data_IF_612668455280
#
_entry.id   IF_612668455280
#
_cell.length_a   1.000
_cell.length_b   1.000
_cell.length_c   1.000
_cell.angle_alpha   90.00
_cell.angle_beta   90.00
_cell.angle_gamma   90.00
#
_symmetry.space_group_name_H-M   'P 1'
#
loop_
_entity.id
_entity.type
_entity.pdbx_description
1 polymer ?
#
# COMPACT_ATOMS: atom_id res chain seq x y z
N UNK A 1 12.51 14.86 -26.81
CA UNK A 1 12.29 14.47 -25.73
C UNK A 1 12.88 14.65 -24.49
N UNK A 2 12.94 15.47 -23.46
CA UNK A 2 13.70 15.86 -22.61
C UNK A 2 13.53 14.14 -21.87
N UNK A 3 15.29 13.99 -21.99
CA UNK A 3 15.45 12.53 -21.10
C UNK A 3 15.77 13.16 -19.55
N UNK A 4 14.88 12.11 -18.43
CA UNK A 4 15.31 12.44 -17.07
C UNK A 4 16.36 11.28 -16.62
N UNK A 5 17.30 11.91 -15.40
CA UNK A 5 18.37 11.11 -15.16
C UNK A 5 17.61 9.60 -14.46
N UNK A 6 16.20 10.17 -13.74
CA UNK A 6 15.60 9.42 -13.32
C UNK A 6 13.78 9.55 -13.18
N UNK A 7 13.22 7.81 -13.90
CA UNK A 7 11.56 7.76 -13.66
C UNK A 7 11.35 7.26 -11.78
N UNK A 8 10.55 7.83 -11.05
CA UNK A 8 9.82 6.89 -9.69
C UNK A 8 8.37 6.83 -10.27
N UNK A 9 7.98 5.23 -10.05
CA UNK A 9 6.94 4.76 -10.51
C UNK A 9 6.46 4.59 -8.73
N UNK A 10 5.32 5.68 -8.83
CA UNK A 10 4.41 5.99 -7.52
C UNK A 10 4.91 7.55 -6.77
N UNK A 11 3.73 7.98 -6.39
CA UNK A 11 4.16 9.08 -5.38
C UNK A 11 3.73 9.06 -4.10
N UNK A 12 3.89 7.58 -3.78
CA UNK A 12 3.90 7.46 -2.30
C UNK A 12 4.44 8.00 -1.10
N UNK A 13 4.48 8.06 -0.16
CA UNK A 13 5.30 8.57 1.03
C UNK A 13 6.73 8.69 0.33
N UNK A 14 7.50 7.27 0.38
CA UNK A 14 8.72 6.55 -0.07
C UNK A 14 9.17 6.84 -1.32
N UNK A 15 8.08 7.34 -2.46
CA UNK A 15 8.65 7.57 -3.65
C UNK A 15 8.76 9.31 -3.41
N UNK A 16 7.78 10.43 -2.59
CA UNK A 16 8.03 10.98 -2.40
C UNK A 16 9.44 11.51 -2.23
N UNK A 17 9.83 10.75 -1.05
CA UNK A 17 11.07 10.62 -0.06
C UNK A 17 12.53 10.95 -1.10
N UNK A 18 11.65 9.65 -2.44
CA UNK A 18 13.12 9.68 -3.08
C UNK A 18 13.20 10.52 -4.09
N UNK A 19 11.88 10.83 -4.82
CA UNK A 19 12.07 12.40 -5.48
C UNK A 19 13.03 13.83 -4.61
N UNK A 20 12.38 13.79 -3.46
CA UNK A 20 13.21 15.21 -2.22
C UNK A 20 14.67 14.76 -2.28
N UNK A 21 15.32 13.21 -2.36
CA UNK A 21 16.25 13.49 -2.06
C UNK A 21 17.40 12.97 -3.83
N UNK A 22 16.45 12.98 -4.66
CA UNK A 22 17.33 12.89 -5.69
C UNK A 22 17.65 14.70 -6.32
N UNK A 23 16.19 15.29 -5.68
CA UNK A 23 16.40 16.52 -5.93
C UNK A 23 17.51 17.35 -5.58
N UNK A 24 17.69 17.12 -4.13
CA UNK A 24 18.96 17.67 -3.05
C UNK A 24 19.51 17.08 -4.06
N UNK A 25 20.45 16.17 -4.46
CA UNK A 25 21.61 16.14 -5.52
C UNK A 25 21.38 16.27 -6.89
N UNK A 26 21.34 17.29 -7.18
CA UNK A 26 20.40 17.57 -8.75
C UNK A 26 20.20 16.86 -9.51
N UNK A 27 19.82 15.96 -9.12
CA UNK A 27 19.35 14.65 -10.15
C UNK A 27 17.99 14.99 -10.55
N UNK A 28 17.83 14.91 -12.32
CA UNK A 28 16.43 15.31 -12.39
C UNK A 28 15.94 14.14 -12.59
N UNK A 29 14.58 14.03 -11.81
CA UNK A 29 13.64 12.45 -11.86
C UNK A 29 12.12 13.23 -12.26
N UNK A 30 11.45 13.19 -12.63
CA UNK A 30 9.89 12.47 -12.82
C UNK A 30 9.56 11.47 -12.08
N UNK A 31 8.48 11.72 -11.13
CA UNK A 31 7.32 10.80 -10.25
C UNK A 31 6.16 10.67 -11.19
N UNK A 32 5.87 9.30 -11.68
CA UNK A 32 4.52 9.01 -12.59
C UNK A 32 3.66 8.08 -10.89
N UNK A 33 2.48 8.96 -11.08
CA UNK A 33 1.45 8.27 -9.99
C UNK A 33 0.21 8.07 -10.89
N UNK A 34 -0.39 6.48 -10.69
CA UNK A 34 -1.44 6.09 -11.27
C UNK A 34 -2.85 6.58 -10.32
N UNK A 35 -3.31 7.32 -9.94
CA UNK A 35 -3.77 8.10 -8.97
C UNK A 35 -3.28 9.44 -8.24
N UNK A 36 -3.77 10.05 -7.17
CA UNK A 36 -3.08 11.19 -6.89
C UNK A 36 -2.21 11.28 -6.13
N UNK A 37 -1.85 12.36 -5.94
CA UNK A 37 -0.72 11.95 -4.57
C UNK A 37 -0.56 11.28 -3.26
N UNK A 38 0.07 10.67 -2.97
CA UNK A 38 0.24 9.93 -2.03
C UNK A 38 -1.11 8.84 -1.69
N UNK A 39 -1.98 7.71 -3.50
CA UNK A 39 -3.09 7.53 -3.74
C UNK A 39 -3.34 6.37 -2.59
N UNK A 40 -2.49 5.81 -1.81
CA UNK A 40 -2.46 4.73 -1.04
C UNK A 40 -3.07 4.88 0.19
N UNK A 41 -2.90 6.32 0.26
CA UNK A 41 -3.04 6.63 2.02
C UNK A 41 -4.67 7.78 1.51
N UNK A 42 -5.39 8.13 0.21
CA UNK A 42 -6.39 8.50 -0.35
C UNK A 42 -7.17 7.44 -0.08
N UNK A 43 -7.05 6.35 -0.39
CA UNK A 43 -7.64 5.19 -0.41
C UNK A 43 -8.11 4.32 1.05
N UNK A 44 -6.85 4.47 2.32
CA UNK A 44 -7.42 4.14 3.23
C UNK A 44 -8.41 4.63 4.12
N UNK A 45 -9.17 3.96 5.15
CA UNK A 45 -10.28 4.39 5.83
C UNK A 45 -10.35 5.87 5.90
N UNK A 46 -11.81 6.45 6.25
CA UNK A 46 -12.01 8.15 6.08
C UNK A 46 -11.61 8.31 7.33
N UNK A 47 -11.89 7.98 8.78
CA UNK A 47 -11.49 8.32 10.07
C UNK A 47 -10.18 7.57 10.39
N UNK A 48 -9.22 7.33 9.53
CA UNK A 48 -7.94 6.20 10.03
C UNK A 48 -7.16 7.35 11.01
N UNK A 49 -6.37 6.50 12.04
CA UNK A 49 -5.49 6.91 12.99
C UNK A 49 -4.20 6.03 12.33
N UNK A 50 -3.32 7.03 12.17
CA UNK A 50 -1.86 6.62 11.95
C UNK A 50 -1.56 5.43 13.54
N UNK A 51 -0.88 4.27 13.51
CA UNK A 51 -0.16 4.14 14.48
C UNK A 51 0.64 4.37 15.22
N UNK A 52 1.48 5.53 14.58
CA UNK A 52 2.79 6.16 15.33
C UNK A 52 2.59 7.52 15.21
N UNK A 53 3.32 8.08 15.60
CA UNK A 53 3.33 9.35 15.87
C UNK A 53 4.08 10.47 14.34
N UNK A 54 3.72 11.74 14.38
CA UNK A 54 3.82 12.65 13.33
C UNK A 54 5.38 12.13 13.06
N UNK A 55 6.07 12.61 13.95
CA UNK A 55 8.05 12.42 13.51
C UNK A 55 8.17 11.65 12.56
N UNK A 56 7.73 10.05 12.71
CA UNK A 56 8.06 8.82 12.59
C UNK A 56 7.18 8.84 10.99
N UNK A 57 6.36 9.35 10.13
CA UNK A 57 5.91 9.70 9.17
C UNK A 57 6.58 10.91 8.23
N UNK A 58 7.39 11.93 8.96
CA UNK A 58 7.74 13.02 8.16
C UNK A 58 8.68 12.53 7.00
N UNK A 59 9.27 13.39 6.18
CA UNK A 59 9.84 13.12 4.86
C UNK A 59 10.38 14.36 4.52
N UNK A 60 11.54 15.02 3.88
CA UNK A 60 12.40 15.81 3.68
C UNK A 60 12.31 16.49 4.92
N UNK A 61 13.26 16.62 5.96
CA UNK A 61 13.16 17.29 6.65
C UNK A 61 12.06 18.37 7.08
N UNK A 62 10.88 18.38 7.00
CA UNK A 62 9.56 18.95 6.73
C UNK A 62 9.14 18.60 7.96
N UNK A 63 8.94 19.46 9.05
CA UNK A 63 8.04 18.38 10.51
C UNK A 63 6.54 18.34 10.05
N UNK A 64 5.79 17.37 10.77
CA UNK A 64 4.66 17.38 10.64
C UNK A 64 4.04 17.50 12.04
N UNK A 65 2.85 18.53 11.76
CA UNK A 65 1.90 18.87 13.06
C UNK A 65 0.73 17.90 13.09
N UNK A 66 0.61 17.54 13.93
CA UNK A 66 -0.95 16.89 13.91
C UNK A 66 -1.49 17.35 15.07
N UNK A 67 -2.97 17.72 15.38
CA UNK A 67 -3.65 18.09 16.72
C UNK A 67 -4.03 16.95 17.76
N UNK A 68 -3.35 15.85 17.52
CA UNK A 68 -3.72 14.58 18.40
C UNK A 68 -1.73 14.07 18.40
N UNK A 69 -2.02 13.50 19.32
CA UNK A 69 -0.41 12.67 19.63
C UNK A 69 -0.13 11.58 18.29
N UNK A 70 -1.14 11.06 17.49
CA UNK A 70 -1.11 9.91 16.34
C UNK A 70 -2.15 11.06 15.35
N UNK A 71 -1.01 11.08 14.27
CA UNK A 71 -2.31 11.94 12.66
C UNK A 71 -3.46 11.06 12.49
N UNK A 72 -4.50 11.72 11.91
CA UNK A 72 -5.07 11.39 11.67
C UNK A 72 -5.12 11.03 9.41
N UNK A 73 -5.60 10.48 8.89
CA UNK A 73 -5.64 9.92 7.42
C UNK A 73 -5.61 11.51 6.43
N UNK A 74 -6.59 12.90 7.01
CA UNK A 74 -6.61 13.97 6.47
C UNK A 74 -5.44 14.83 6.76
N UNK A 75 -4.64 14.89 7.79
CA UNK A 75 -3.62 15.56 8.43
C UNK A 75 -2.13 14.53 7.71
N UNK A 76 -2.47 13.94 7.01
CA UNK A 76 -1.32 12.87 6.30
C UNK A 76 -1.60 13.27 4.68
N UNK A 77 -2.85 13.34 5.08
CA UNK A 77 -3.14 13.98 3.09
C UNK A 77 -2.45 15.31 2.85
N UNK A 78 -3.03 16.24 3.98
CA UNK A 78 -2.40 17.29 4.04
C UNK A 78 -0.66 18.03 3.94
N UNK A 79 -0.17 17.02 4.48
CA UNK A 79 1.25 17.15 5.04
C UNK A 79 1.72 16.30 3.50
N UNK A 80 1.37 15.49 2.97
CA UNK A 80 2.30 14.96 2.00
C UNK A 80 2.21 15.84 1.15
N UNK A 81 1.09 16.49 0.09
CA UNK A 81 0.84 17.38 -0.62
C UNK A 81 1.93 18.82 -0.23
N UNK A 82 2.18 19.17 0.84
CA UNK A 82 2.59 20.68 1.05
C UNK A 82 4.15 19.83 0.94
N UNK A 83 4.56 19.21 1.32
CA UNK A 83 6.00 18.56 0.69
C UNK A 83 6.20 18.33 -0.62
N UNK A 84 5.18 17.81 -1.28
CA UNK A 84 5.87 17.92 -2.70
C UNK A 84 5.23 18.97 -3.12
N UNK A 85 4.70 19.85 -2.96
CA UNK A 85 4.61 21.66 -3.57
C UNK A 85 5.85 22.05 -2.91
N UNK A 86 6.50 21.92 -1.85
CA UNK A 86 7.56 22.26 -0.75
C UNK A 86 9.08 22.56 -2.00
N UNK A 87 8.76 21.26 -2.32
CA UNK A 87 10.01 20.52 -3.32
C UNK A 87 9.71 20.91 -4.92
N UNK A 88 8.80 21.14 -5.06
CA UNK A 88 8.27 21.51 -6.26
C UNK A 88 8.89 19.89 -7.13
N UNK A 89 8.22 18.86 -6.93
CA UNK A 89 8.32 17.60 -7.52
C UNK A 89 7.75 17.49 -8.50
N UNK A 90 8.46 17.33 -9.78
CA UNK A 90 7.40 17.13 -11.00
C UNK A 90 6.38 15.41 -10.58
N UNK A 91 5.42 15.66 -10.97
CA UNK A 91 4.51 14.59 -10.45
C UNK A 91 3.54 14.45 -11.77
N UNK A 92 3.14 13.11 -12.49
CA UNK A 92 2.41 12.77 -13.41
C UNK A 92 1.45 12.15 -12.48
N UNK A 93 0.43 12.97 -12.11
CA UNK A 93 -1.02 12.14 -11.62
C UNK A 93 -1.92 11.46 -12.09
N UNK A 94 -2.52 10.28 -12.22
CA UNK A 94 -3.43 9.79 -12.89
C UNK A 94 -3.00 9.27 -14.25
N UNK A 95 -1.65 8.44 -14.29
CA UNK A 95 -0.74 8.31 -15.18
C UNK A 95 -0.49 6.86 -14.51
N UNK A 96 -0.62 5.98 -15.45
CA UNK A 96 -0.16 4.80 -15.06
C UNK A 96 0.85 3.91 -15.71
N UNK A 97 2.09 3.67 -15.49
CA UNK A 97 3.36 2.69 -15.84
C UNK A 97 2.61 1.27 -16.28
N UNK A 98 2.95 1.21 -17.88
CA UNK A 98 2.26 -0.19 -18.07
C UNK A 98 3.72 -0.73 -18.61
N UNK A 99 4.96 0.09 -19.03
CA UNK A 99 5.54 -1.17 -19.01
C UNK A 99 7.47 -0.68 -18.69
N UNK A 100 8.50 -0.99 -18.53
CA UNK A 100 9.60 -0.47 -18.29
C UNK A 100 10.66 -1.55 -19.55
N UNK A 101 10.90 -1.09 -20.82
CA UNK A 101 12.18 -1.13 -21.92
C UNK A 101 13.19 -0.68 -21.35
N UNK A 102 14.39 -1.38 -22.49
CA UNK A 102 15.72 -1.18 -22.45
C UNK A 102 16.57 -0.99 -21.32
N UNK A 103 17.33 -1.23 -20.96
CA UNK A 103 18.91 -1.21 -20.10
C UNK A 103 19.35 -0.49 -18.98
N UNK A 104 20.29 -0.41 -18.10
CA UNK A 104 20.70 0.25 -17.54
C UNK A 104 21.48 1.74 -18.15
N UNK A 105 21.64 3.05 -18.08
CA UNK A 105 21.44 4.24 -18.60
C UNK A 105 20.84 4.34 -19.58
N UNK A 106 19.64 3.62 -20.46
CA UNK A 106 18.55 3.56 -21.79
C UNK A 106 17.60 2.60 -21.46
N UNK A 107 17.09 3.39 -20.34
CA UNK A 107 15.74 2.34 -20.26
C UNK A 107 14.25 3.53 -20.59
N UNK A 108 12.89 3.13 -20.96
CA UNK A 108 12.15 4.18 -21.32
C UNK A 108 10.79 3.40 -20.77
N UNK A 109 10.15 4.10 -19.83
CA UNK A 109 9.26 4.05 -19.31
C UNK A 109 7.72 4.35 -19.98
N UNK A 110 7.29 3.47 -19.96
CA UNK A 110 5.73 4.02 -20.84
C UNK A 110 4.85 3.59 -20.05
N UNK A 111 3.49 4.65 -20.20
CA UNK A 111 2.78 4.86 -19.41
C UNK A 111 1.19 5.41 -20.13
N UNK A 112 0.32 5.34 -19.41
CA UNK A 112 -1.00 5.92 -20.10
C UNK A 112 -1.74 6.79 -18.64
N UNK A 113 -1.97 7.78 -19.36
CA UNK A 113 -2.98 8.83 -18.94
C UNK A 113 -4.17 8.64 -18.72
N UNK A 114 -5.32 9.18 -17.74
CA UNK A 114 -6.61 8.81 -17.35
C UNK A 114 -7.35 8.88 -18.44
N UNK A 115 -7.20 9.60 -19.71
CA UNK A 115 -7.63 9.33 -20.95
C UNK A 115 -7.03 7.90 -21.91
N UNK A 116 -6.38 7.53 -21.66
CA UNK A 116 -5.70 6.47 -22.56
C UNK A 116 -4.58 6.90 -23.17
N UNK A 117 -4.13 7.82 -23.39
CA UNK A 117 -2.92 8.70 -23.94
C UNK A 117 -1.82 7.65 -23.41
N UNK A 118 -0.91 7.28 -24.88
CA UNK A 118 0.45 6.42 -24.32
C UNK A 118 1.25 8.00 -23.50
N UNK A 119 2.63 7.88 -23.41
CA UNK A 119 3.24 8.39 -22.82
C UNK A 119 4.40 7.50 -23.04
N UNK A 120 5.69 7.79 -23.09
CA UNK A 120 6.73 7.49 -22.83
C UNK A 120 8.17 8.43 -22.33
N UNK A 121 9.09 7.82 -21.33
CA UNK A 121 10.06 8.68 -20.47
C UNK A 121 11.22 8.18 -20.52
N UNK A 122 12.09 8.50 -21.80
CA UNK A 122 13.57 7.81 -21.55
C UNK A 122 14.39 8.37 -20.31
N UNK A 123 15.20 7.49 -19.14
CA UNK A 123 15.65 7.81 -17.92
C UNK A 123 16.79 6.37 -18.36
N UNK A 124 17.81 7.20 -17.45
CA UNK A 124 19.06 6.66 -16.83
C UNK A 124 18.90 5.53 -16.15
N UNK A 125 18.23 5.60 -14.82
CA UNK A 125 17.55 4.92 -13.72
C UNK A 125 16.13 4.86 -13.89
N UNK A 126 15.48 3.89 -12.86
CA UNK A 126 14.07 3.63 -12.58
C UNK A 126 14.12 3.36 -11.03
N UNK A 127 13.04 3.83 -10.28
CA UNK A 127 13.06 3.50 -8.96
C UNK A 127 11.47 2.70 -9.02
N UNK A 128 11.62 1.47 -8.34
CA UNK A 128 10.11 1.59 -8.25
C UNK A 128 9.42 1.29 -6.68
N UNK A 129 8.62 2.24 -6.04
CA UNK A 129 7.85 2.57 -4.79
C UNK A 129 6.39 2.50 -4.91
N UNK A 130 5.87 1.70 -5.63
CA UNK A 130 4.70 1.42 -6.44
C UNK A 130 3.49 1.10 -4.83
N UNK A 131 4.33 0.55 -3.99
CA UNK A 131 3.50 0.16 -2.49
C UNK A 131 3.07 -1.43 -2.73
N UNK A 132 1.89 -1.34 -1.75
CA UNK A 132 0.95 -2.82 -1.78
C UNK A 132 -0.10 -2.68 -1.59
N UNK A 133 -0.84 -1.41 -1.84
CA UNK A 133 -2.05 -1.49 -1.42
C UNK A 133 -3.37 -1.80 -2.39
N UNK A 134 -3.15 -2.04 -3.81
CA UNK A 134 -3.78 -1.63 -4.86
C UNK A 134 -4.15 -3.08 -5.12
N UNK A 135 -3.53 -4.43 -4.46
CA UNK A 135 -3.89 -5.51 -4.83
C UNK A 135 -4.37 -6.30 -3.96
N UNK A 136 -5.60 -6.65 -3.64
CA UNK A 136 -6.06 -7.55 -2.21
C UNK A 136 -5.63 -8.36 -2.52
N UNK A 137 -5.16 -9.49 -1.19
CA UNK A 137 -5.44 -10.72 -1.48
C UNK A 137 -6.56 -11.16 -1.45
N UNK A 138 -7.37 -12.30 -2.40
CA UNK A 138 -8.25 -12.81 -2.49
C UNK A 138 -8.53 -13.99 -1.77
N UNK A 139 -9.66 -14.32 -1.56
CA UNK A 139 -10.81 -15.58 -1.02
C UNK A 139 -10.57 -16.55 -2.21
N UNK A 140 -10.70 -16.19 -3.35
CA UNK A 140 -10.75 -17.15 -4.38
C UNK A 140 -12.08 -18.03 -4.25
N UNK A 141 -13.08 -17.56 -3.61
CA UNK A 141 -14.38 -18.17 -3.56
C UNK A 141 -15.58 -17.92 -4.55
N UNK A 142 -16.72 -18.51 -4.64
CA UNK A 142 -17.83 -18.48 -5.73
C UNK A 142 -18.48 -16.79 -5.04
N UNK A 143 -18.81 -16.22 -6.18
CA UNK A 143 -19.60 -15.39 -5.43
C UNK A 143 -18.44 -13.65 -4.62
N UNK A 144 -17.07 -13.99 -5.11
CA UNK A 144 -16.75 -12.96 -4.31
C UNK A 144 -16.46 -11.75 -5.29
N UNK A 145 -16.75 -11.63 -6.72
CA UNK A 145 -17.15 -10.35 -7.66
C UNK A 145 -17.99 -9.59 -7.48
N UNK A 146 -19.14 -10.40 -6.56
CA UNK A 146 -20.57 -10.03 -6.24
C UNK A 146 -20.05 -8.40 -5.76
N UNK A 147 -21.04 -7.55 -5.79
CA UNK A 147 -21.08 -5.88 -5.57
C UNK A 147 -21.30 -5.38 -4.13
N UNK A 148 -21.70 -6.94 -2.87
CA UNK A 148 -21.54 -6.71 -1.77
C UNK A 148 -20.29 -6.80 -0.89
N UNK A 149 -19.15 -7.52 -1.58
CA UNK A 149 -17.94 -7.73 -1.00
C UNK A 149 -16.71 -6.52 -1.44
N UNK A 150 -16.35 -6.36 -0.18
CA UNK A 150 -15.38 -5.00 -0.19
C UNK A 150 -14.14 -5.09 0.15
N UNK A 151 -13.31 -5.28 -0.64
CA UNK A 151 -11.78 -5.41 0.19
C UNK A 151 -10.81 -3.92 0.74
N UNK A 152 -12.05 -2.75 0.05
CA UNK A 152 -11.47 -1.47 1.06
C UNK A 152 -12.37 -0.65 1.22
N UNK A 153 -12.17 -0.88 2.49
CA UNK A 153 -13.09 -0.56 3.81
C UNK A 153 -12.92 0.38 4.02
N UNK A 154 -13.86 2.13 3.69
CA UNK A 154 -13.91 2.84 3.64
C UNK A 154 -14.29 4.06 4.99
N UNK A 155 -15.96 3.84 5.49
CA UNK A 155 -16.61 4.33 6.60
C UNK A 155 -17.72 3.30 6.98
N UNK A 156 -17.88 2.88 8.39
CA UNK A 156 -19.06 2.17 8.84
C UNK A 156 -20.35 2.75 8.54
N UNK A 157 -21.01 4.20 8.00
CA UNK A 157 -22.31 4.56 8.27
C UNK A 157 -23.33 4.22 7.14
N UNK A 158 -22.75 3.66 5.59
CA UNK A 158 -23.51 2.82 5.12
C UNK A 158 -24.14 1.75 5.38
N UNK A 159 -23.41 1.06 6.75
CA UNK A 159 -23.93 -0.22 7.22
C UNK A 159 -24.54 -0.89 8.51
N UNK A 160 -25.45 0.70 8.70
CA UNK A 160 -26.30 0.63 10.20
C UNK A 160 -27.36 -0.21 10.08
N UNK A 161 -27.61 -1.09 11.00
CA UNK A 161 -28.80 -2.39 10.71
C UNK A 161 -28.15 -3.79 9.47
N UNK A 162 -27.46 -3.42 9.14
CA UNK A 162 -27.16 -4.21 8.49
C UNK A 162 -26.95 -6.04 8.79
N UNK A 163 -26.71 -6.85 8.18
CA UNK A 163 -25.76 -8.26 8.72
C UNK A 163 -24.72 -7.79 7.77
N UNK A 164 -23.56 -7.71 8.86
CA UNK A 164 -22.21 -7.91 8.03
C UNK A 164 -21.21 -8.68 7.94
N UNK A 165 -20.64 -9.51 7.29
CA UNK A 165 -19.13 -10.53 7.14
C UNK A 165 -17.90 -9.27 7.18
N UNK A 166 -17.25 -10.03 8.87
CA UNK A 166 -16.00 -9.10 8.48
C UNK A 166 -14.94 -10.77 8.28
N UNK A 167 -13.39 -10.49 6.95
CA UNK A 167 -13.13 -11.89 6.93
C UNK A 167 -11.69 -11.42 7.18
N UNK A 168 -11.36 -11.67 8.19
CA UNK A 168 -9.76 -12.34 8.63
C UNK A 168 -9.25 -12.00 10.20
N UNK A 169 -7.91 -11.73 10.46
CA UNK A 169 -7.80 -11.77 11.85
C UNK A 169 -6.70 -11.18 12.24
N UNK A 170 -6.47 -9.71 11.63
CA UNK A 170 -5.53 -9.04 11.97
C UNK A 170 -6.19 -7.54 12.04
N UNK A 171 -4.77 -6.34 12.22
CA UNK A 171 -5.21 -4.94 12.69
C UNK A 171 -6.84 -4.72 11.66
N UNK A 172 -6.46 -4.47 10.70
CA UNK A 172 -7.56 -3.90 9.78
C UNK A 172 -9.14 -4.84 10.04
N UNK A 173 -9.07 -6.39 9.64
CA UNK A 173 -10.31 -6.59 10.04
C UNK A 173 -10.48 -6.58 11.72
N UNK A 174 -10.07 -6.41 12.93
CA UNK A 174 -10.49 -5.87 13.72
C UNK A 174 -10.99 -4.71 14.22
N UNK A 175 -10.19 -3.76 13.49
CA UNK A 175 -10.64 -2.55 13.53
C UNK A 175 -12.02 -2.32 12.73
N UNK A 176 -12.07 -2.75 11.50
CA UNK A 176 -13.55 -3.05 10.63
C UNK A 176 -14.73 -3.48 11.71
N UNK A 177 -14.33 -4.36 12.32
CA UNK A 177 -15.35 -5.16 12.65
C UNK A 177 -15.82 -4.24 14.35
N UNK A 178 -15.14 -3.63 15.10
CA UNK A 178 -15.03 -2.62 15.80
C UNK A 178 -16.00 -1.62 15.04
N UNK A 179 -15.42 -0.68 14.41
CA UNK A 179 -16.23 0.58 13.67
C UNK A 179 -17.53 0.32 13.44
N UNK A 180 -18.07 -1.01 12.59
CA UNK A 180 -19.15 -1.04 12.14
C UNK A 180 -20.08 -1.66 13.00
N UNK A 181 -19.57 -2.36 14.66
CA UNK A 181 -20.27 -2.60 15.55
C UNK A 181 -20.62 -1.49 16.21
N UNK A 182 -19.67 -0.29 16.62
CA UNK A 182 -20.13 0.48 16.93
C UNK A 182 -21.22 1.67 16.15
N UNK A 183 -21.51 1.34 15.06
CA UNK A 183 -21.88 2.30 14.09
C UNK A 183 -23.88 1.52 14.26
N UNK A 184 -23.72 0.20 14.86
CA UNK A 184 -25.00 -0.46 14.89
C UNK A 184 -25.33 -1.49 13.74
N UNK A 185 -24.06 -1.91 13.00
CA UNK A 185 -24.59 -2.67 12.19
C UNK A 185 -24.35 -4.20 12.73
N UNK A 186 -24.70 -5.74 12.37
CA UNK A 186 -24.60 -7.04 13.50
C UNK A 186 -23.74 -7.96 12.87
N UNK A 187 -22.70 -7.64 13.05
CA UNK A 187 -21.24 -8.01 12.86
C UNK A 187 -21.19 -9.26 13.03
N UNK A 188 -20.49 -10.39 11.92
CA UNK A 188 -19.41 -11.49 11.99
C UNK A 188 -18.75 -11.55 12.02
N UNK A 189 -17.54 -11.96 12.88
CA UNK A 189 -16.31 -12.08 12.04
C UNK A 189 -15.49 -13.53 11.83
N UNK A 190 -14.81 -13.83 10.76
CA UNK A 190 -14.77 -14.98 10.22
C UNK A 190 -13.66 -14.90 10.03
N UNK A 191 -12.27 -16.16 10.75
CA UNK A 191 -11.00 -16.15 10.60
C UNK A 191 -10.42 -17.68 10.73
N UNK A 192 -10.03 -18.34 9.84
CA UNK A 192 -8.95 -19.75 9.56
C UNK A 192 -8.44 -19.52 10.85
N UNK A 193 -8.07 -19.17 11.61
CA UNK A 193 -6.98 -19.10 12.55
C UNK A 193 -7.90 -19.33 13.79
N UNK A 194 -6.95 -19.98 14.84
CA UNK A 194 -8.02 -20.41 16.19
C UNK A 194 -8.34 -18.84 17.09
N UNK A 195 -7.66 -17.94 16.98
CA UNK A 195 -7.83 -16.67 17.73
C UNK A 195 -7.32 -15.82 16.83
N UNK A 196 -7.55 -14.22 17.31
CA UNK A 196 -7.30 -13.45 16.38
C UNK A 196 -5.64 -12.86 16.89
N UNK A 197 -4.60 -12.68 15.44
CA UNK A 197 -3.72 -12.42 15.47
C UNK A 197 -2.82 -11.43 16.88
N UNK A 198 -1.37 -12.10 17.05
CA UNK A 198 -0.94 -11.14 17.75
C UNK A 198 -0.54 -9.89 17.81
N UNK A 199 -0.33 -9.94 16.11
CA UNK A 199 -0.04 -8.72 15.26
C UNK A 199 -1.07 -7.73 16.03
N UNK A 200 -2.94 -7.98 16.14
CA UNK A 200 -2.94 -7.10 16.49
C UNK A 200 -2.49 -5.93 17.31
N UNK A 201 -3.00 -5.03 17.30
CA UNK A 201 -2.35 -3.66 18.21
C UNK A 201 -2.66 -4.19 19.99
N UNK A 202 -2.11 -3.83 20.92
CA UNK A 202 -2.70 -3.92 22.29
C UNK A 202 -3.76 -3.05 22.57
N UNK A 203 -3.82 -1.93 22.39
CA UNK A 203 -5.06 -1.35 22.22
C UNK A 203 -6.42 -1.32 21.86
N UNK A 204 -6.15 -2.06 20.75
CA UNK A 204 -7.70 -2.94 19.61
C UNK A 204 -7.76 -3.89 20.37
N UNK A 205 -6.69 -4.80 20.50
CA UNK A 205 -7.37 -6.36 20.64
C UNK A 205 -8.06 -6.92 21.91
N UNK A 206 -7.97 -5.70 23.13
CA UNK A 206 -9.02 -6.24 24.38
C UNK A 206 -10.21 -5.73 23.89
N UNK A 207 -10.49 -4.85 23.84
CA UNK A 207 -11.72 -4.32 22.60
C UNK A 207 -12.69 -5.26 21.82
N UNK A 208 -12.17 -6.04 21.02
CA UNK A 208 -12.11 -6.85 20.35
C UNK A 208 -12.96 -8.27 20.58
N UNK A 209 -12.05 -8.29 21.40
CA UNK A 209 -12.26 -9.65 22.64
C UNK A 209 -13.42 -9.60 23.26
N UNK A 210 -13.15 -8.58 23.94
CA UNK A 210 -13.75 -8.46 24.97
C UNK A 210 -15.71 -8.34 24.40
N UNK A 211 -16.00 -7.84 22.97
CA UNK A 211 -17.64 -7.76 22.14
C UNK A 211 -17.42 -9.21 21.64
N UNK A 212 -16.15 -9.55 21.12
CA UNK A 212 -16.51 -11.78 20.71
C UNK A 212 -16.95 -11.91 22.01
N UNK A 213 -16.20 -12.04 23.47
CA UNK A 213 -16.68 -12.81 24.43
C UNK A 213 -18.09 -12.64 25.17
N UNK A 214 -18.86 -11.26 25.08
CA UNK A 214 -20.39 -10.77 25.31
C UNK A 214 -21.48 -11.26 24.29
N UNK A 215 -20.81 -11.78 23.13
CA UNK A 215 -21.52 -11.87 21.87
C UNK A 215 -22.41 -11.05 21.43
N UNK A 216 -21.62 -9.78 21.42
CA UNK A 216 -22.01 -8.76 20.94
C UNK A 216 -21.22 -8.64 19.47
N UNK A 217 -20.37 -9.35 18.92
CA UNK A 217 -19.74 -9.53 17.69
C UNK A 217 -20.22 -11.17 17.95
N UNK A 218 -20.27 -11.76 16.67
CA UNK A 218 -20.06 -13.21 16.57
C UNK A 218 -19.10 -13.68 15.99
N UNK A 219 -18.32 -14.91 16.33
CA UNK A 219 -16.82 -14.96 15.62
C UNK A 219 -16.85 -16.53 15.29
N UNK A 220 -16.52 -16.97 14.15
CA UNK A 220 -16.20 -17.90 13.32
C UNK A 220 -14.85 -18.28 13.59
N UNK A 221 -13.94 -18.66 14.50
CA UNK A 221 -12.67 -19.37 14.26
C UNK A 221 -12.16 -20.16 13.34
N UNK A 222 -11.23 -20.81 13.01
CA UNK A 222 -11.09 -22.41 12.08
C UNK A 222 -11.41 -22.08 11.50
N UNK A 223 -12.53 -21.28 10.41
CA UNK A 223 -13.97 -20.97 9.52
C UNK A 223 -13.31 -20.22 8.67
N UNK A 224 -13.35 -20.94 7.75
CA UNK A 224 -13.13 -19.80 6.21
C UNK A 224 -14.79 -19.76 5.14
N UNK A 225 -14.68 -18.87 4.93
CA UNK A 225 -15.83 -18.98 3.80
C UNK A 225 -15.70 -19.51 2.53
N UNK A 226 -16.79 -20.14 2.25
CA UNK A 226 -16.39 -21.41 0.84
C UNK A 226 -17.86 -20.82 -0.43
N UNK A 227 -18.76 -20.31 -0.09
CA UNK A 227 -19.47 -19.38 -1.11
C UNK A 227 -20.14 -17.95 -0.30
N UNK A 228 -20.45 -17.25 -1.82
CA UNK A 228 -20.98 -15.65 -0.65
C UNK A 228 -22.43 -15.61 -2.18
N UNK A 229 -23.39 -15.60 -1.45
CA UNK A 229 -24.44 -15.60 -2.44
C UNK A 229 -25.15 -13.77 -1.78
N UNK A 230 -26.24 -13.39 -2.79
CA UNK A 230 -26.69 -11.77 -3.16
C UNK A 230 -27.47 -11.77 -1.29
N UNK A 231 -27.80 -12.60 -0.67
CA UNK A 231 -28.48 -12.48 0.31
C UNK A 231 -27.77 -13.34 1.73
N UNK A 232 -26.86 -14.26 1.59
CA UNK A 232 -26.25 -14.74 2.27
C UNK A 232 -24.83 -15.37 1.89
N UNK A 233 -24.14 -15.68 2.78
CA UNK A 233 -22.69 -16.39 2.89
C UNK A 233 -22.55 -17.77 3.48
N UNK A 234 -22.06 -18.88 3.06
CA UNK A 234 -21.89 -19.94 3.49
C UNK A 234 -20.36 -19.92 4.23
N UNK A 235 -20.00 -20.43 5.20
CA UNK A 235 -19.00 -20.92 6.12
C UNK A 235 -18.49 -21.92 6.63
N UNK A 236 -17.92 -22.25 6.01
CA UNK A 236 -16.97 -23.55 6.74
C UNK A 236 -16.34 -23.67 7.75
N UNK A 237 -17.04 -24.16 8.79
CA UNK A 237 -16.55 -24.43 10.35
C UNK A 237 -15.60 -26.05 10.81
N UNK A 238 -14.98 -26.00 11.80
CA UNK A 238 -14.64 -27.73 11.67
C UNK A 238 -15.49 -28.41 12.03
N UNK A 239 -17.15 -28.21 12.60
CA UNK A 239 -18.06 -29.11 12.89
C UNK A 239 -18.61 -29.30 11.63
N UNK A 240 -19.06 -28.09 10.76
CA UNK A 240 -20.09 -28.23 9.65
C UNK A 240 -20.25 -26.99 8.58
N UNK A 241 -20.75 -26.59 7.80
CA UNK A 241 -20.99 -25.71 7.12
C UNK A 241 -22.43 -25.02 7.45
N UNK A 242 -21.72 -23.60 8.02
CA UNK A 242 -23.10 -22.39 8.32
C UNK A 242 -23.70 -21.64 7.17
N UNK A 243 -24.48 -21.71 6.87
CA UNK A 243 -25.57 -20.68 6.22
C UNK A 243 -25.54 -19.13 7.09
N UNK A 244 -25.01 -18.38 6.98
CA UNK A 244 -25.35 -17.13 7.38
C UNK A 244 -26.07 -15.84 6.62
N UNK A 245 -26.95 -15.60 6.92
CA UNK A 245 -28.03 -14.02 6.34
C UNK A 245 -26.73 -13.13 6.64
N UNK A 246 -26.28 -12.40 5.34
CA UNK A 246 -25.29 -11.55 4.80
C UNK A 246 -25.83 -10.38 3.88
N UNK A 247 -25.95 -9.18 4.37
CA UNK A 247 -26.14 -7.81 3.23
C UNK A 247 -24.58 -7.46 2.18
N UNK A 248 -23.81 -7.76 3.44
CA UNK A 248 -22.65 -7.12 2.89
C UNK A 248 -21.46 -7.75 3.54
N UNK A 249 -20.30 -8.07 2.85
CA UNK A 249 -18.86 -8.95 3.43
C UNK A 249 -17.19 -8.13 3.15
N UNK A 250 -16.96 -7.56 4.23
CA UNK A 250 -15.73 -6.67 4.26
C UNK A 250 -14.32 -7.84 4.17
N UNK A 251 -13.67 -8.33 3.01
CA UNK A 251 -12.59 -9.55 2.80
C UNK A 251 -11.21 -8.65 3.11
N UNK A 252 -11.02 -8.41 4.40
CA UNK A 252 -10.06 -8.13 5.07
C UNK A 252 -8.52 -8.88 5.45
N UNK A 253 -8.86 -9.49 4.47
CA UNK A 253 -7.59 -10.53 4.28
C UNK A 253 -5.88 -9.83 3.68
N UNK A 254 -5.61 -8.69 3.98
CA UNK A 254 -4.50 -7.75 3.52
C UNK A 254 -4.43 -7.81 2.21
N UNK A 255 -3.67 -7.46 1.99
CA UNK A 255 -2.72 -7.01 0.52
C UNK A 255 -1.03 -7.30 0.18
N UNK A 256 -1.17 -7.06 -1.23
CA UNK A 256 0.47 -7.97 -1.76
C UNK A 256 0.86 -6.55 -2.52
N UNK A 257 2.29 -6.45 -2.39
CA UNK A 257 3.22 -5.83 -4.26
C UNK A 257 2.54 -6.40 -5.27
N UNK A 258 2.81 -5.70 -6.22
CA UNK A 258 2.42 -6.30 -7.76
C UNK A 258 3.90 -7.29 -8.18
N UNK A 259 4.03 -8.29 -7.27
CA UNK A 259 4.62 -8.91 -8.15
C UNK A 259 5.06 -9.49 -9.09
N UNK A 260 4.09 -9.20 -10.09
CA UNK A 260 3.85 -10.20 -11.78
C UNK A 260 4.53 -8.86 -12.45
N UNK A 261 4.20 -7.23 -12.31
CA UNK A 261 4.49 -6.54 -12.66
C UNK A 261 6.49 -6.56 -12.73
N UNK A 262 6.70 -6.84 -11.20
CA UNK A 262 8.36 -6.79 -11.10
C UNK A 262 8.76 -7.97 -11.97
N UNK A 263 8.09 -9.58 -11.66
CA UNK A 263 8.91 -10.20 -12.55
C UNK A 263 8.61 -10.32 -13.84
N UNK A 264 7.42 -9.68 -14.34
CA UNK A 264 7.84 -9.14 -16.25
C UNK A 264 8.48 -8.27 -16.60
N UNK A 265 9.17 -7.56 -15.29
CA UNK A 265 9.99 -6.12 -15.98
C UNK A 265 11.55 -6.96 -15.39
N UNK A 266 11.77 -8.30 -15.35
CA UNK A 266 13.13 -8.80 -14.75
C UNK A 266 13.41 -8.53 -12.99
N UNK A 267 13.25 -8.42 -12.73
CA UNK A 267 13.22 -8.57 -11.21
C UNK A 267 13.02 -9.55 -10.11
N UNK A 268 13.98 -10.54 -10.04
CA UNK A 268 13.90 -11.79 -9.70
C UNK A 268 13.51 -12.15 -8.17
N UNK A 269 12.53 -12.65 -7.82
CA UNK A 269 11.49 -13.22 -6.09
C UNK A 269 12.36 -14.35 -6.26
N UNK A 270 12.74 -14.07 -4.49
CA UNK A 270 12.97 -15.59 -3.82
C UNK A 270 11.61 -16.28 -4.04
N UNK A 271 11.67 -17.60 -4.15
CA UNK A 271 10.65 -18.37 -4.87
C UNK A 271 9.77 -18.72 -3.31
N UNK A 272 10.42 -18.83 -2.11
CA UNK A 272 9.59 -18.50 -0.80
C UNK A 272 8.99 -17.18 -0.10
N UNK A 273 9.79 -16.49 0.23
CA UNK A 273 9.63 -15.39 0.71
C UNK A 273 8.98 -14.29 0.06
N UNK A 274 8.99 -14.56 -1.51
CA UNK A 274 8.48 -13.25 -2.44
C UNK A 274 9.44 -12.16 -2.72
N UNK A 275 10.36 -12.16 -1.75
CA UNK A 275 11.25 -10.91 -2.18
C UNK A 275 11.84 -10.24 -3.05
N UNK A 276 12.45 -9.46 -3.56
CA UNK A 276 12.54 -9.34 -4.72
C UNK A 276 14.47 -9.45 -4.12
N UNK A 277 15.14 -9.85 -4.78
CA UNK A 277 16.61 -9.95 -4.71
C UNK A 277 17.08 -8.27 -5.04
N UNK A 278 18.11 -7.94 -3.93
CA UNK A 278 18.33 -6.26 -3.96
C UNK A 278 19.60 -6.38 -2.84
N UNK A 279 20.37 -5.71 -3.88
CA UNK A 279 21.72 -4.75 -3.08
C UNK A 279 21.46 -4.06 -1.53
N UNK A 280 21.53 -4.90 -0.42
CA UNK A 280 20.80 -3.98 0.48
C UNK A 280 21.37 -2.61 1.37
N UNK A 281 22.23 -1.88 0.61
CA UNK A 281 23.08 -1.15 0.51
C UNK A 281 22.51 -0.12 -0.42
N UNK A 282 22.20 -0.70 -1.60
CA UNK A 282 21.85 0.61 -2.84
C UNK A 282 20.30 0.09 -3.16
N UNK A 283 19.64 -0.52 -2.67
CA UNK A 283 18.65 -1.44 -2.68
C UNK A 283 17.90 -1.51 -4.18
N UNK A 284 19.38 -1.36 -5.21
CA UNK A 284 19.38 -1.74 -6.32
C UNK A 284 19.43 -3.40 -6.96
N UNK A 285 17.85 -3.67 -7.89
CA UNK A 285 18.31 -5.11 -7.71
C UNK A 285 19.08 -5.63 -8.97
N UNK A 286 18.93 -6.91 -9.43
CA UNK A 286 19.40 -7.55 -10.12
C UNK A 286 19.48 -7.25 -11.58
N UNK A 287 18.61 -6.66 -12.08
CA UNK A 287 18.37 -5.59 -13.19
C UNK A 287 18.43 -4.53 -13.00
N UNK A 288 19.96 -4.51 -13.49
CA UNK A 288 20.89 -3.29 -13.01
C UNK A 288 20.04 -1.65 -13.50
N UNK A 289 20.12 -0.54 -12.88
CA UNK A 289 20.05 0.50 -12.81
C UNK A 289 17.93 0.52 -12.85
N UNK A 290 17.71 -0.80 -12.04
CA UNK A 290 16.43 -0.68 -11.18
C UNK A 290 16.44 -0.88 -9.76
N UNK A 291 16.32 0.53 -9.13
CA UNK A 291 15.76 0.28 -7.55
C UNK A 291 15.02 -0.04 -6.79
N UNK A 292 14.36 -0.13 -5.81
CA UNK A 292 13.13 -0.53 -5.23
C UNK A 292 13.40 0.10 -3.86
N UNK A 293 12.00 0.52 -3.70
CA UNK A 293 11.54 1.44 -2.63
C UNK A 293 10.58 0.75 -2.03
N UNK A 294 10.54 1.24 -0.37
CA UNK A 294 9.49 0.86 0.45
C UNK A 294 9.18 -0.09 0.71
N UNK A 295 7.86 -0.91 0.56
CA UNK A 295 7.48 -2.28 1.00
C UNK A 295 7.76 -3.12 0.16
N UNK A 296 8.00 -2.66 -1.52
CA UNK A 296 8.33 -3.57 -2.35
C UNK A 296 9.89 -4.77 -1.80
N UNK A 297 10.21 -4.11 -0.67
CA UNK A 297 11.74 -4.42 -1.02
C UNK A 297 11.59 -5.87 0.34
N UNK A 298 10.52 -5.84 0.90
CA UNK A 298 9.92 -6.83 1.96
C UNK A 298 8.81 -8.01 1.06
N UNK A 299 9.09 -7.91 -0.28
CA UNK A 299 7.78 -8.89 -0.74
C UNK A 299 6.76 -9.09 -0.10
N UNK A 300 6.09 -10.21 0.11
CA UNK A 300 5.01 -10.75 0.89
C UNK A 300 4.99 -10.22 2.30
N UNK A 301 6.23 -9.79 2.93
CA UNK A 301 6.34 -9.31 4.27
C UNK A 301 6.16 -8.31 4.62
N UNK A 302 4.48 -7.55 4.16
CA UNK A 302 3.89 -6.72 4.27
C UNK A 302 4.03 -5.44 5.17
N UNK A 303 4.13 -6.25 6.93
CA UNK A 303 4.38 -5.82 8.02
C UNK A 303 5.93 -5.49 8.44
N UNK A 304 6.75 -5.23 7.45
CA UNK A 304 8.13 -5.26 8.24
C UNK A 304 8.75 -3.69 7.63
N UNK A 305 8.08 -3.16 6.74
CA UNK A 305 8.19 -2.31 5.74
C UNK A 305 7.03 -1.13 5.74
N UNK A 306 7.42 -0.33 6.39
CA UNK A 306 5.93 1.39 6.89
C UNK A 306 6.78 2.48 6.26
N UNK A 307 5.97 3.37 6.49
CA UNK A 307 6.34 4.55 6.06
C UNK A 307 7.84 5.38 7.10
N UNK A 308 7.72 4.64 8.02
CA UNK A 308 9.00 4.98 9.37
C UNK A 308 10.15 4.91 8.84
N UNK A 309 10.26 3.41 8.36
CA UNK A 309 11.42 2.89 7.80
C UNK A 309 11.30 3.05 6.51
N UNK A 310 10.61 2.87 5.74
CA UNK A 310 10.78 3.49 4.42
C UNK A 310 11.36 4.57 3.48
N UNK A 311 10.99 5.52 4.64
CA UNK A 311 11.24 7.05 3.94
C UNK A 311 13.09 6.51 4.03
N UNK A 312 13.64 6.00 4.46
CA UNK A 312 14.81 6.54 4.03
C UNK A 312 15.32 5.84 3.36
N UNK A 313 14.85 5.07 2.64
CA UNK A 313 14.98 4.61 1.32
C UNK A 313 15.72 5.25 0.07
N UNK A 314 14.67 6.77 0.02
CA UNK A 314 15.20 7.53 -0.54
C UNK A 314 16.38 7.86 -0.47
N UNK A 315 16.91 8.31 0.56
CA UNK A 315 18.31 8.85 0.67
C UNK A 315 19.52 7.83 0.17
N UNK A 316 19.20 6.30 0.52
CA UNK A 316 20.33 5.33 0.01
C UNK A 316 20.72 5.27 -1.78
N UNK A 317 18.81 5.08 -1.67
CA UNK A 317 18.94 5.43 -3.37
C UNK A 317 19.54 6.30 -4.36
N UNK A 318 18.90 7.35 -3.61
CA UNK A 318 19.53 8.20 -4.20
C UNK A 318 20.85 8.69 -4.59
N UNK A 319 22.03 8.65 -3.20
CA UNK A 319 23.16 8.24 -3.22
C UNK A 319 23.86 7.73 -4.07
N UNK A 320 23.46 6.02 -4.20
CA UNK A 320 23.91 5.43 -5.25
C UNK A 320 23.73 5.56 -6.31
N UNK A 321 22.56 6.12 -7.02
CA UNK A 321 22.29 6.94 -8.28
C UNK A 321 23.14 7.80 -8.74
N UNK A 322 23.21 9.00 -7.73
CA UNK A 322 24.24 10.05 -7.92
C UNK A 322 25.64 9.70 -8.42
N UNK A 323 25.81 8.55 -7.48
CA UNK A 323 27.05 8.17 -7.48
C UNK A 323 27.57 7.45 -8.85
N UNK A 324 26.65 6.62 -9.13
CA UNK A 324 26.61 6.09 -10.49
C UNK A 324 26.54 6.73 -11.95
N UNK A 325 25.92 7.84 -12.03
CA UNK A 325 25.70 9.21 -12.84
C UNK A 325 27.03 9.66 -13.57
N UNK A 326 27.12 9.92 -14.73
CA UNK A 326 28.41 10.80 -14.99
C UNK A 326 28.33 12.30 -14.09
N UNK A 327 29.68 12.75 -13.76
CA UNK A 327 29.24 14.08 -13.64
C UNK A 327 29.77 15.07 -14.12
N UNK A 328 28.41 15.75 -14.71
CA UNK A 328 28.18 17.03 -15.40
C UNK A 328 29.44 18.01 -14.91
N UNK A 329 30.39 17.61 -15.65
CA UNK A 329 31.57 19.03 -16.22
C UNK A 329 30.56 19.94 -16.22
N UNK A 330 30.11 20.87 -15.36
CA UNK A 330 29.64 22.42 -16.15
C UNK A 330 31.37 22.98 -16.74
N UNK A 331 31.33 22.65 -17.80
CA UNK A 331 32.09 23.38 -18.87
C UNK A 331 31.95 25.39 -18.07
N UNK A 332 32.40 25.78 -17.16
CA UNK A 332 32.52 27.19 -17.08
C UNK A 332 33.10 27.92 -18.27
N UNK A 333 32.18 28.14 -19.56
CA UNK A 333 32.76 28.98 -20.12
C UNK A 333 32.25 30.27 -20.21
#
# INVERSE_FOLDING_TARGET
MSRFDVVVIGAGPTGLACGIELKRRGVSAVLIEKGCVVNSLYNYPTNMVFFTTPELLEIGDIPMTSLNEKPNRTEALKYYRRVSGYYDLDIRQYERVESISGDDGAFVVHSADRHGCPHAYPAKKVILAMGYYDRPNLLNVPGEDLPKVIHYYKEPHPYYGHDVAVIGGKNSAAITALDLHWTGARVTLIHRGEALSNSVKYWIKPNIENRIKSGEIKAYFRSSVVDIRLDSILVGTPEDEVLLKNDFVFAMTGYHPDLGFMSAHGIRLDPESRRPYTDPETLESERKGIHLAGVLVAGMHTNEIFIENGRFHGKKIAEAIAASLPQHNEARG
#
